data_IF_763179105563
#
_entry.id   IF_763179105563
#
_cell.length_a   1.000
_cell.length_b   1.000
_cell.length_c   1.000
_cell.angle_alpha   90.00
_cell.angle_beta   90.00
_cell.angle_gamma   90.00
#
_symmetry.space_group_name_H-M   'P 1'
#
loop_
_entity.id
_entity.type
_entity.pdbx_description
1 polymer ?
#
# COMPACT_ATOMS: atom_id res chain seq x y z
N UNK A 1 18.63 28.79 -0.18
CA UNK A 1 17.68 28.47 -0.61
C UNK A 1 16.82 27.33 -0.80
N UNK A 2 16.13 26.68 0.23
CA UNK A 2 15.97 25.35 0.39
C UNK A 2 14.97 24.60 -0.30
N UNK A 3 15.73 23.53 -0.64
CA UNK A 3 15.01 22.36 -1.88
C UNK A 3 13.73 22.17 -1.09
N UNK A 4 12.72 21.36 -2.63
CA UNK A 4 11.68 20.50 -1.81
C UNK A 4 10.42 20.89 -2.47
N UNK A 5 10.04 20.40 -3.48
CA UNK A 5 8.24 20.13 -4.05
C UNK A 5 8.15 18.94 -4.79
N UNK A 6 8.06 18.06 -3.33
CA UNK A 6 7.61 16.98 -3.21
C UNK A 6 5.85 17.02 -3.66
N UNK A 7 5.92 16.52 -4.98
CA UNK A 7 4.50 16.21 -5.70
C UNK A 7 3.66 15.75 -5.00
N UNK A 8 3.32 16.04 -3.84
CA UNK A 8 2.15 15.46 -3.52
C UNK A 8 0.43 15.50 -3.77
N UNK A 9 0.11 14.62 -4.20
CA UNK A 9 -1.39 14.35 -4.72
C UNK A 9 -1.88 14.29 -3.69
N UNK A 10 -3.15 14.26 -2.88
CA UNK A 10 -3.86 14.21 -1.55
C UNK A 10 -5.12 13.40 -2.51
N UNK A 11 -5.03 11.65 -2.04
CA UNK A 11 -5.98 11.15 -2.25
C UNK A 11 -6.05 10.19 -0.77
N UNK A 12 -7.10 9.99 -0.32
CA UNK A 12 -7.26 9.74 1.00
C UNK A 12 -6.90 8.41 0.93
N UNK A 13 -7.04 7.56 2.41
CA UNK A 13 -6.64 6.03 2.61
C UNK A 13 -5.61 4.91 2.07
N UNK A 14 -4.35 5.15 3.11
CA UNK A 14 -3.34 4.34 3.47
C UNK A 14 -2.26 3.97 2.14
N UNK A 15 -1.59 4.78 2.06
CA UNK A 15 -0.51 4.17 0.81
C UNK A 15 0.51 3.81 1.52
N UNK A 16 0.62 2.11 1.24
CA UNK A 16 1.70 1.24 1.68
C UNK A 16 2.12 1.43 0.40
N UNK A 17 3.19 2.27 0.09
CA UNK A 17 3.68 2.92 -1.52
C UNK A 17 4.52 2.31 -2.57
N UNK A 18 4.59 1.07 -2.12
CA UNK A 18 5.31 -0.24 -2.56
C UNK A 18 5.11 -1.76 -2.27
N UNK A 19 4.81 -2.17 -3.40
CA UNK A 19 4.82 -3.66 -3.09
C UNK A 19 6.01 -3.69 -2.02
N UNK A 20 7.22 -3.71 -2.22
CA UNK A 20 8.59 -4.19 -1.50
C UNK A 20 7.61 -3.39 0.23
N UNK A 21 7.35 -2.65 0.66
CA UNK A 21 6.90 -1.88 1.90
C UNK A 21 5.78 -3.00 1.97
N UNK A 22 5.00 -3.65 1.22
CA UNK A 22 3.76 -5.02 2.03
C UNK A 22 5.03 -5.77 1.99
N UNK A 23 5.96 -6.54 1.25
CA UNK A 23 7.03 -7.68 1.92
C UNK A 23 7.04 -7.14 3.17
N UNK A 24 8.36 -6.20 3.67
CA UNK A 24 8.86 -6.03 4.53
C UNK A 24 7.90 -6.05 6.13
N UNK A 25 5.89 -6.08 5.92
CA UNK A 25 5.77 -5.82 7.02
C UNK A 25 4.80 -7.20 6.68
N UNK A 26 5.44 -8.48 6.36
CA UNK A 26 4.72 -9.78 6.22
C UNK A 26 3.57 -9.62 5.22
N UNK A 27 3.25 -8.88 4.57
CA UNK A 27 2.18 -8.67 3.68
C UNK A 27 2.30 -9.33 2.15
N UNK A 28 1.35 -9.42 1.38
CA UNK A 28 1.41 -9.55 -0.12
C UNK A 28 0.44 -8.83 -0.70
N UNK A 29 0.72 -8.70 -1.83
CA UNK A 29 0.02 -7.74 -2.69
C UNK A 29 -1.08 -8.74 -3.49
N UNK A 30 -2.10 -8.06 -3.53
CA UNK A 30 -3.81 -9.03 -3.68
C UNK A 30 -4.64 -8.09 -4.73
N UNK A 31 -5.11 -8.50 -5.58
CA UNK A 31 -6.27 -7.64 -6.89
C UNK A 31 -7.33 -7.47 -5.80
N UNK A 32 -8.11 -6.59 -5.90
CA UNK A 32 -9.15 -6.17 -5.18
C UNK A 32 -8.83 -6.31 -3.67
N UNK A 33 -9.80 -7.37 -3.14
CA UNK A 33 -10.21 -7.51 -1.85
C UNK A 33 -9.43 -9.16 -1.11
N UNK A 34 -8.43 -8.90 0.01
CA UNK A 34 -7.97 -9.87 0.78
C UNK A 34 -8.69 -11.05 0.65
N UNK A 35 -8.44 -12.41 0.38
CA UNK A 35 -9.15 -13.55 0.75
C UNK A 35 -8.98 -13.64 2.26
N UNK A 36 -9.99 -14.37 2.87
CA UNK A 36 -9.93 -14.71 4.19
C UNK A 36 -8.80 -15.68 4.21
N UNK A 37 -8.86 -15.90 5.51
CA UNK A 37 -8.48 -15.40 6.98
C UNK A 37 -7.34 -13.84 6.97
N UNK A 38 -6.97 -13.50 5.69
CA UNK A 38 -6.32 -12.06 5.53
C UNK A 38 -6.93 -10.94 5.46
N UNK A 39 -6.38 -9.86 6.19
CA UNK A 39 -6.81 -8.55 6.42
C UNK A 39 -6.09 -8.20 5.58
N UNK A 40 -7.03 -6.28 4.74
CA UNK A 40 -6.14 -5.83 4.64
C UNK A 40 -5.36 -4.72 5.39
N UNK A 41 -3.92 -4.21 5.05
CA UNK A 41 -3.35 -3.86 5.63
C UNK A 41 -2.81 -2.42 5.19
N UNK A 42 -3.03 -2.57 4.09
CA UNK A 42 -2.64 -0.99 3.30
C UNK A 42 -2.95 -1.44 1.84
N UNK A 43 -2.58 -0.52 1.03
CA UNK A 43 -2.38 -0.64 -0.59
C UNK A 43 -0.77 -1.08 -1.15
N UNK A 44 -0.41 -1.80 -2.43
CA UNK A 44 0.62 -1.73 -3.25
C UNK A 44 0.52 -0.90 -4.09
N UNK A 45 -0.72 -0.96 -4.82
CA UNK A 45 -0.98 0.01 -6.24
C UNK A 45 -2.16 0.35 -6.20
N UNK A 46 -2.56 1.01 -7.39
CA UNK A 46 -3.63 2.05 -7.66
C UNK A 46 -4.77 0.48 -7.57
N UNK A 47 -4.58 -1.07 -8.10
CA UNK A 47 -5.26 -1.83 -8.14
C UNK A 47 -5.52 -2.67 -6.80
N UNK A 48 -4.22 -2.99 -6.77
CA UNK A 48 -3.58 -4.09 -5.62
C UNK A 48 -3.44 -3.63 -4.73
N UNK A 49 -3.79 -4.68 -3.25
CA UNK A 49 -4.31 -4.55 -2.01
C UNK A 49 -3.23 -4.84 -0.99
N UNK A 50 -2.62 -4.36 -0.05
CA UNK A 50 -1.51 -5.17 0.68
C UNK A 50 -2.34 -5.86 1.99
N UNK A 51 -2.40 -7.23 1.80
CA UNK A 51 -3.31 -8.22 2.79
C UNK A 51 -2.10 -8.91 3.87
N UNK A 52 -2.36 -9.56 4.81
CA UNK A 52 -1.98 -9.82 6.14
C UNK A 52 -2.54 -10.99 6.50
N UNK A 53 -2.71 -12.12 6.85
CA UNK A 53 -2.76 -13.43 7.92
C UNK A 53 -2.73 -12.99 9.10
#
# INVERSE_FOLDING_TARGET
>A
LALHRDGREPHGCLEIGSELECKRRRGYCYFGRCVLPARQIGRCTGQTVCCRG
#
